data_IF_501424969910
#
_entry.id   IF_501424969910
#
_cell.length_a   1.000
_cell.length_b   1.000
_cell.length_c   1.000
_cell.angle_alpha   90.00
_cell.angle_beta   90.00
_cell.angle_gamma   90.00
#
_symmetry.space_group_name_H-M   'P 1'
#
loop_
_entity.id
_entity.type
_entity.pdbx_description
1 polymer ?
#
# COMPACT_ATOMS: atom_id res chain seq x y z
N UNK A 1 42.46 42.57 27.23
CA UNK A 1 41.93 42.47 25.61
C UNK A 1 41.19 41.22 25.55
N UNK A 2 39.78 41.09 25.39
CA UNK A 2 38.80 39.67 25.09
C UNK A 2 39.44 38.43 25.56
N UNK A 3 38.33 38.09 26.84
CA UNK A 3 36.94 37.40 26.39
C UNK A 3 37.23 35.92 26.48
N UNK A 4 36.13 34.94 27.06
CA UNK A 4 35.33 33.65 26.60
C UNK A 4 35.36 32.76 25.10
N UNK A 5 35.84 32.18 25.37
CA UNK A 5 34.44 31.10 25.09
C UNK A 5 34.47 29.96 24.83
N UNK A 6 33.77 29.47 25.82
CA UNK A 6 34.19 27.51 25.63
C UNK A 6 32.73 27.35 24.94
N UNK A 7 32.83 26.31 23.88
CA UNK A 7 31.77 25.41 23.15
C UNK A 7 32.25 24.19 22.63
N UNK A 8 32.35 23.55 23.29
CA UNK A 8 30.97 22.11 23.29
C UNK A 8 30.86 22.10 21.75
N UNK A 9 31.94 21.04 21.26
CA UNK A 9 30.95 20.40 20.44
C UNK A 9 30.96 18.75 20.51
N UNK A 10 29.90 18.53 21.38
CA UNK A 10 29.27 17.31 21.68
C UNK A 10 27.59 17.88 20.66
N UNK A 11 27.80 17.14 20.27
CA UNK A 11 26.41 16.04 19.81
C UNK A 11 25.27 17.14 18.67
N UNK A 12 25.42 16.17 17.27
CA UNK A 12 24.48 16.10 16.69
C UNK A 12 24.46 14.61 15.78
N UNK A 13 24.95 13.49 16.66
CA UNK A 13 24.68 12.43 16.43
C UNK A 13 23.18 11.83 16.24
N UNK A 14 21.72 12.43 16.04
CA UNK A 14 20.72 12.78 15.63
C UNK A 14 19.99 11.14 15.73
N UNK A 15 20.21 10.32 16.87
CA UNK A 15 19.20 9.65 17.00
C UNK A 15 17.84 9.08 16.18
N UNK A 16 18.54 8.34 15.39
CA UNK A 16 17.33 7.66 14.24
C UNK A 16 17.18 6.23 14.84
N UNK A 17 16.82 6.30 16.29
CA UNK A 17 16.36 4.64 16.75
C UNK A 17 14.54 4.62 15.84
N UNK A 18 14.73 3.80 15.22
CA UNK A 18 13.33 3.63 14.88
C UNK A 18 12.25 3.39 16.08
N UNK A 19 11.13 4.36 16.08
CA UNK A 19 10.17 4.03 17.13
C UNK A 19 9.96 2.98 17.27
N UNK A 20 9.24 2.59 18.17
CA UNK A 20 8.63 1.33 18.68
C UNK A 20 7.78 1.07 18.36
N UNK A 21 7.32 -0.02 17.69
CA UNK A 21 6.81 -0.93 17.07
C UNK A 21 5.26 -0.64 17.42
N UNK A 22 3.98 -0.28 16.72
CA UNK A 22 3.04 0.12 16.99
C UNK A 22 2.93 2.30 17.89
N UNK A 23 4.02 2.37 17.95
CA UNK A 23 4.44 4.13 18.47
C UNK A 23 3.24 4.99 17.94
N UNK A 24 3.24 5.98 18.43
CA UNK A 24 2.25 7.00 17.54
C UNK A 24 3.00 7.74 16.55
N UNK A 25 4.35 7.87 16.25
CA UNK A 25 4.98 7.81 14.88
C UNK A 25 4.75 6.91 14.00
N UNK A 26 4.81 5.51 13.79
CA UNK A 26 4.46 4.65 13.38
C UNK A 26 2.62 4.80 12.87
N UNK A 27 1.85 5.25 13.50
CA UNK A 27 0.45 5.06 13.31
C UNK A 27 -0.17 6.26 12.56
N UNK A 28 1.46 7.55 12.67
CA UNK A 28 1.14 8.95 12.07
C UNK A 28 1.69 8.64 10.35
N UNK A 29 2.65 7.94 10.78
CA UNK A 29 2.82 7.08 9.37
C UNK A 29 2.30 6.30 8.28
N UNK A 30 1.07 5.51 8.98
CA UNK A 30 0.50 4.95 8.46
C UNK A 30 -1.05 5.71 7.98
N UNK A 31 -1.72 6.13 9.10
CA UNK A 31 -2.56 7.71 8.63
C UNK A 31 -2.20 8.11 7.19
N UNK A 32 -0.76 8.76 7.28
CA UNK A 32 -0.62 9.46 5.51
C UNK A 32 -0.36 8.94 4.90
N UNK A 33 0.04 7.42 5.11
CA UNK A 33 0.15 6.69 3.47
C UNK A 33 -1.29 6.48 3.18
N UNK A 34 -2.56 6.05 4.29
CA UNK A 34 -3.72 5.91 3.42
C UNK A 34 -4.28 7.11 2.81
N UNK A 35 -3.99 8.06 3.37
CA UNK A 35 -4.42 9.66 3.20
C UNK A 35 -4.09 9.93 1.53
N UNK A 36 -3.15 9.32 1.27
CA UNK A 36 -2.71 9.13 -0.21
C UNK A 36 -2.95 8.02 -1.17
N UNK A 37 -2.92 6.87 -0.41
CA UNK A 37 -3.52 5.88 -1.36
C UNK A 37 -5.28 6.13 -1.55
N UNK A 38 -5.68 6.95 -0.33
CA UNK A 38 -7.44 6.94 -0.67
C UNK A 38 -6.86 8.02 -1.92
N UNK A 39 -6.89 9.33 -1.79
CA UNK A 39 -6.21 10.17 -2.63
C UNK A 39 -6.51 9.37 -3.84
N UNK A 40 -5.46 9.15 -4.03
CA UNK A 40 -4.57 8.37 -5.38
C UNK A 40 -6.19 7.39 -5.92
N UNK A 41 -6.50 6.85 -5.49
CA UNK A 41 -7.21 5.63 -6.26
C UNK A 41 -8.91 6.22 -6.47
N UNK A 42 -8.87 7.03 -5.74
CA UNK A 42 -9.86 7.94 -6.53
C UNK A 42 -10.40 8.69 -7.62
N UNK A 43 -8.51 9.01 -7.44
CA UNK A 43 -8.42 10.01 -9.09
C UNK A 43 -8.55 8.80 -10.33
N UNK A 44 -7.36 7.81 -9.99
CA UNK A 44 -7.72 6.99 -10.84
C UNK A 44 -8.66 6.22 -11.41
N UNK A 45 -9.65 5.55 -10.46
CA UNK A 45 -11.02 5.57 -10.87
C UNK A 45 -11.58 6.45 -11.57
N UNK A 46 -11.23 8.09 -11.24
CA UNK A 46 -12.07 9.06 -12.23
C UNK A 46 -11.55 9.22 -13.37
N UNK A 47 -10.22 9.23 -13.58
CA UNK A 47 -9.90 9.93 -14.66
C UNK A 47 -8.66 8.88 -15.27
N UNK A 48 -8.41 7.74 -14.84
CA UNK A 48 -7.39 6.61 -15.03
C UNK A 48 -5.59 6.80 -14.55
N UNK A 49 -5.15 5.92 -14.98
CA UNK A 49 -3.66 6.00 -14.13
C UNK A 49 -2.73 7.58 -15.11
N UNK A 50 -2.90 7.49 -16.35
CA UNK A 50 -1.66 8.28 -16.99
C UNK A 50 -1.95 9.51 -16.88
N UNK A 51 -3.69 10.24 -16.95
CA UNK A 51 -4.21 11.44 -16.38
C UNK A 51 -3.72 11.63 -15.04
N UNK A 52 -3.26 11.48 -14.47
CA UNK A 52 -2.81 11.51 -12.52
C UNK A 52 -1.84 11.80 -12.54
N UNK A 53 -1.19 12.98 -11.90
CA UNK A 53 0.14 13.62 -11.66
C UNK A 53 0.14 13.30 -9.97
N UNK A 54 1.54 13.41 -9.26
CA UNK A 54 1.49 13.05 -8.02
C UNK A 54 1.43 14.79 -7.16
N UNK A 55 1.45 15.56 -7.98
CA UNK A 55 0.54 17.27 -7.67
C UNK A 55 -0.84 16.81 -7.15
N UNK A 56 -1.72 16.54 -8.59
CA UNK A 56 -2.72 16.10 -7.98
C UNK A 56 -3.20 15.61 -6.60
N UNK A 57 -2.60 14.27 -6.54
CA UNK A 57 -2.65 13.37 -5.53
C UNK A 57 -2.14 13.91 -4.18
N UNK A 58 -1.15 15.33 -4.24
CA UNK A 58 -0.73 15.86 -3.09
C UNK A 58 -2.16 16.87 -2.56
N UNK A 59 -2.20 17.61 -3.77
CA UNK A 59 -3.29 18.40 -3.45
C UNK A 59 -4.56 18.36 -2.84
N UNK A 60 -4.99 16.65 -3.73
CA UNK A 60 -6.10 15.80 -3.20
C UNK A 60 -6.02 15.23 -1.84
N UNK A 61 -5.17 14.88 -1.35
CA UNK A 61 -4.83 14.68 0.09
C UNK A 61 -4.60 15.46 1.24
N UNK A 62 -4.44 16.80 0.87
CA UNK A 62 -3.54 18.25 1.73
C UNK A 62 -2.49 18.16 2.07
N UNK A 63 -1.68 17.34 1.46
CA UNK A 63 -0.27 17.61 2.10
C UNK A 63 0.71 18.03 1.34
N UNK A 64 1.74 18.21 1.53
CA UNK A 64 2.95 18.75 0.69
C UNK A 64 3.46 17.76 0.03
N UNK A 65 4.06 18.00 -1.30
CA UNK A 65 4.75 17.32 -2.04
C UNK A 65 5.94 16.50 -1.71
N UNK A 66 6.37 17.26 -0.99
CA UNK A 66 7.93 16.59 -0.56
C UNK A 66 7.26 15.31 0.60
N UNK A 67 6.02 15.26 1.41
CA UNK A 67 5.61 14.36 1.76
C UNK A 67 5.37 13.06 1.28
N UNK A 68 4.59 13.12 -0.28
CA UNK A 68 4.78 11.72 -0.57
C UNK A 68 5.89 11.44 -1.03
N UNK A 69 7.23 12.23 -1.36
CA UNK A 69 8.64 11.26 -1.29
C UNK A 69 8.93 10.83 0.05
N UNK A 70 8.62 10.57 1.13
CA UNK A 70 8.97 10.10 2.50
C UNK A 70 8.28 8.98 2.41
N UNK A 71 6.98 8.64 1.62
CA UNK A 71 6.32 7.42 1.69
C UNK A 71 6.75 6.75 0.45
N UNK A 72 6.81 7.05 -0.76
CA UNK A 72 6.67 6.76 -2.06
C UNK A 72 7.42 7.19 -2.86
N UNK A 73 8.77 6.18 -3.85
CA UNK A 73 9.50 6.44 -5.04
C UNK A 73 8.90 7.49 -5.89
N UNK A 74 8.04 6.81 -6.54
CA UNK A 74 7.31 7.29 -7.71
C UNK A 74 5.61 6.90 -7.48
N UNK A 75 4.93 7.49 -8.49
CA UNK A 75 3.73 6.62 -8.72
C UNK A 75 3.57 5.47 -9.26
N UNK A 76 4.61 5.09 -9.40
CA UNK A 76 4.53 3.44 -9.73
C UNK A 76 4.29 2.53 -8.45
N UNK A 77 5.52 3.32 -7.87
CA UNK A 77 5.42 2.75 -6.36
C UNK A 77 4.65 3.00 -5.75
N UNK A 78 3.42 3.68 -5.61
CA UNK A 78 2.36 4.01 -4.94
C UNK A 78 0.80 3.16 -5.59
N UNK A 79 1.07 3.37 -7.22
CA UNK A 79 -0.16 2.13 -7.71
C UNK A 79 0.03 0.87 -7.07
N UNK A 80 1.34 0.09 -6.62
CA UNK A 80 2.27 -1.23 -6.12
C UNK A 80 1.58 -1.32 -5.22
N UNK A 81 1.81 -0.60 -4.36
CA UNK A 81 0.90 -0.49 -3.19
C UNK A 81 -0.22 -0.28 -2.68
N UNK A 82 -1.18 0.01 -3.87
CA UNK A 82 -2.69 0.34 -3.24
C UNK A 82 -3.03 -1.59 -4.36
N UNK A 83 -2.54 -2.37 -5.04
CA UNK A 83 -2.76 -3.42 -5.85
C UNK A 83 -2.28 -4.40 -4.46
N UNK A 84 -1.18 -4.20 -3.88
CA UNK A 84 -0.10 -5.32 -3.35
C UNK A 84 -1.32 -6.17 -2.18
N UNK A 85 -2.39 -5.87 -1.47
CA UNK A 85 -3.18 -6.63 -0.95
C UNK A 85 -3.99 -7.15 -1.57
N UNK A 86 -4.52 -7.23 -2.75
CA UNK A 86 -5.61 -7.59 -3.34
C UNK A 86 -4.22 -8.66 -4.29
N UNK A 87 -3.43 -8.31 -4.59
CA UNK A 87 -2.38 -9.19 -5.43
C UNK A 87 -2.00 -10.56 -4.54
N UNK A 88 -1.92 -10.27 -2.87
CA UNK A 88 -1.31 -11.11 -1.45
C UNK A 88 -2.58 -12.41 -1.57
N UNK A 89 -3.65 -11.82 -1.65
CA UNK A 89 -4.63 -12.26 -1.11
C UNK A 89 -5.07 -13.34 -2.57
N UNK A 90 -5.25 -13.11 -3.36
CA UNK A 90 -5.11 -13.93 -4.97
C UNK A 90 -4.10 -14.99 -5.13
N UNK A 91 -3.20 -14.19 -5.17
CA UNK A 91 -1.63 -15.31 -5.48
C UNK A 91 -1.74 -16.72 -4.09
N UNK A 92 -2.05 -16.25 -3.02
CA UNK A 92 -2.70 -17.25 -1.78
C UNK A 92 -3.33 -17.95 -2.33
N UNK A 93 -4.68 -17.21 -2.71
CA UNK A 93 -5.75 -18.18 -2.87
C UNK A 93 -5.49 -19.06 -4.25
N UNK A 94 -4.88 -18.85 -5.17
CA UNK A 94 -4.32 -19.23 -6.15
C UNK A 94 -3.26 -20.68 -5.76
N UNK A 95 -2.62 -20.65 -5.02
CA UNK A 95 -1.61 -21.38 -4.49
C UNK A 95 -2.67 -22.99 -3.60
N UNK A 96 -3.04 -22.51 -2.35
CA UNK A 96 -4.40 -23.15 -1.90
C UNK A 96 -5.24 -23.85 -2.69
N UNK A 97 -5.92 -23.47 -3.77
CA UNK A 97 -6.43 -24.20 -5.38
C UNK A 97 -5.51 -25.17 -5.05
N UNK A 98 -4.50 -24.60 -6.13
CA UNK A 98 -3.31 -25.33 -6.71
C UNK A 98 -2.48 -26.87 -5.72
N UNK A 99 -3.06 -26.43 -4.30
CA UNK A 99 -2.54 -27.20 -4.00
C UNK A 99 -3.92 -28.53 -3.39
N UNK A 100 -4.43 -27.85 -3.58
CA UNK A 100 -6.07 -28.55 -2.94
C UNK A 100 -6.45 -29.73 -3.94
N UNK A 101 -6.44 -28.89 -5.35
CA UNK A 101 -6.13 -29.48 -6.45
C UNK A 101 -5.55 -31.17 -7.55
N UNK A 102 -4.16 -30.91 -6.53
CA UNK A 102 -2.95 -32.04 -6.53
C UNK A 102 -3.54 -33.11 -5.57
N UNK A 103 -4.30 -33.03 -4.30
CA UNK A 103 -4.44 -33.72 -3.53
C UNK A 103 -6.43 -34.45 -4.07
N UNK A 104 -6.40 -33.63 -5.02
CA UNK A 104 -8.31 -33.64 -4.84
C UNK A 104 -8.28 -35.58 -5.52
N UNK A 105 -9.48 -35.99 -4.84
CA UNK A 105 -9.90 -36.97 -5.83
C UNK A 105 -11.37 -37.50 -5.93
N UNK A 106 -11.72 -37.30 -6.66
CA UNK A 106 -13.51 -37.10 -7.36
C UNK A 106 -13.94 -35.70 -7.81
N UNK A 107 -14.45 -35.31 -8.72
CA UNK A 107 -15.02 -34.20 -8.63
C UNK A 107 -15.61 -33.09 -7.91
N UNK A 108 -15.96 -33.84 -6.45
CA UNK A 108 -16.70 -32.94 -5.71
C UNK A 108 -14.94 -32.20 -5.06
N UNK A 109 -14.32 -33.00 -4.95
CA UNK A 109 -13.03 -32.55 -4.20
C UNK A 109 -12.45 -31.60 -5.39
N UNK A 110 -12.42 -31.55 -6.37
CA UNK A 110 -12.24 -30.92 -7.12
C UNK A 110 -13.27 -29.31 -7.24
N UNK A 111 -14.34 -29.83 -7.27
CA UNK A 111 -15.14 -28.35 -6.75
C UNK A 111 -15.22 -27.68 -5.97
N UNK A 112 -14.73 -28.32 -4.65
CA UNK A 112 -14.08 -27.49 -3.32
C UNK A 112 -13.80 -26.54 -3.54
N UNK A 113 -12.23 -27.13 -4.37
CA UNK A 113 -11.00 -25.97 -4.30
C UNK A 113 -11.08 -24.81 -5.31
N UNK A 114 -12.00 -25.30 -6.50
CA UNK A 114 -12.84 -23.95 -7.31
C UNK A 114 -13.53 -23.26 -6.34
N UNK A 115 -14.13 -23.53 -5.43
CA UNK A 115 -15.02 -22.65 -4.64
C UNK A 115 -14.57 -21.99 -3.58
N UNK A 116 -13.44 -22.50 -3.33
CA UNK A 116 -12.98 -21.87 -2.07
C UNK A 116 -11.91 -20.59 -2.71
N UNK A 117 -11.92 -20.98 -3.94
CA UNK A 117 -10.71 -20.10 -5.07
C UNK A 117 -11.55 -19.12 -5.57
N UNK A 118 -12.95 -19.12 -5.46
CA UNK A 118 -14.35 -17.56 -5.94
C UNK A 118 -14.65 -17.18 -4.63
N UNK A 119 -14.03 -18.27 -3.41
CA UNK A 119 -15.14 -17.11 -2.60
C UNK A 119 -13.91 -16.22 -2.00
N UNK A 120 -12.21 -16.63 -2.45
CA UNK A 120 -11.09 -15.26 -2.16
C UNK A 120 -11.58 -14.04 -3.31
N UNK A 121 -11.21 -14.60 -4.86
CA UNK A 121 -12.16 -13.93 -5.44
C UNK A 121 -12.93 -12.55 -5.16
N UNK A 122 -14.35 -13.06 -4.82
CA UNK A 122 -15.62 -12.89 -4.41
C UNK A 122 -15.49 -11.41 -3.34
N UNK A 123 -14.20 -12.03 -2.31
CA UNK A 123 -13.88 -11.25 -0.77
C UNK A 123 -13.09 -9.80 -1.45
N UNK A 124 -12.43 -10.49 -2.69
CA UNK A 124 -11.10 -9.31 -3.03
C UNK A 124 -11.93 -8.35 -4.04
N UNK A 125 -13.02 -8.95 -4.51
CA UNK A 125 -14.24 -7.85 -5.23
C UNK A 125 -14.84 -6.79 -4.43
N UNK A 126 -14.81 -7.72 -3.41
CA UNK A 126 -16.72 -6.67 -2.15
C UNK A 126 -15.12 -6.03 -1.14
N UNK A 127 -14.16 -6.08 -0.84
CA UNK A 127 -13.46 -5.44 -0.08
C UNK A 127 -12.46 -4.26 -0.75
N UNK A 128 -12.15 -4.16 -1.76
CA UNK A 128 -11.41 -3.28 -3.03
C UNK A 128 -11.59 -3.21 -3.77
N UNK A 129 -13.15 -2.72 -3.88
CA UNK A 129 -13.71 -2.32 -5.96
C UNK A 129 -12.63 -1.55 -6.34
N UNK A 130 -12.52 -0.22 -5.72
CA UNK A 130 -11.89 0.76 -6.35
C UNK A 130 -10.51 0.03 -6.93
N UNK A 131 -9.33 -0.74 -6.50
CA UNK A 131 -8.61 -1.31 -6.80
C UNK A 131 -8.62 -2.79 -7.80
N UNK A 132 -10.27 -3.00 -7.85
CA UNK A 132 -10.46 -4.02 -8.99
C UNK A 132 -11.03 -3.35 -10.13
N UNK A 133 -11.35 -1.77 -9.98
CA UNK A 133 -11.99 -1.28 -11.09
C UNK A 133 -10.53 -0.16 -11.70
N UNK A 134 -9.48 -0.10 -10.75
CA UNK A 134 -8.60 0.67 -11.05
C UNK A 134 -7.77 -0.94 -12.42
N UNK A 135 -7.69 -2.43 -11.74
CA UNK A 135 -6.87 -3.40 -12.44
C UNK A 135 -7.59 -3.28 -13.92
N UNK A 136 -9.07 -3.68 -14.17
CA UNK A 136 -9.72 -3.40 -15.03
C UNK A 136 -9.49 -2.41 -16.48
N UNK A 137 -9.15 -1.24 -16.30
CA UNK A 137 -9.28 0.02 -16.55
C UNK A 137 -7.65 -0.04 -17.38
N UNK A 138 -6.70 -0.73 -17.03
CA UNK A 138 -5.45 -1.12 -18.12
C UNK A 138 -5.72 -2.24 -18.74
#
# INVERSE_FOLDING_TARGET
MVSRDGTRDRGVEADKRPGRPGGPRETARRERTKELEDAALKLFVERGLDAVTIDDITQAAGVAKGTFYRYFVDKAGLVEALLEPVRGELLSGLEACGQALGKARGVEAMFEAYRAMAAVIASALLQYPGVVRLYLQE
#
